data_IF_239489449378
#
_entry.id   IF_239489449378
#
_cell.length_a   1.000
_cell.length_b   1.000
_cell.length_c   1.000
_cell.angle_alpha   90.00
_cell.angle_beta   90.00
_cell.angle_gamma   90.00
#
_symmetry.space_group_name_H-M   'P 1'
#
loop_
_entity.id
_entity.type
_entity.pdbx_description
1 polymer ?
#
# COMPACT_ATOMS: atom_id res chain seq x y z
N UNK A 1 13.08 57.68 -34.59
CA UNK A 1 13.16 56.15 -33.18
C UNK A 1 12.18 55.60 -32.64
N UNK A 2 11.00 55.85 -33.08
CA UNK A 2 9.88 54.83 -32.56
C UNK A 2 9.52 53.58 -33.19
N UNK A 3 10.45 53.44 -34.99
CA UNK A 3 10.44 52.38 -35.31
C UNK A 3 11.19 51.01 -35.14
N UNK A 4 12.27 51.79 -34.33
CA UNK A 4 13.85 50.72 -33.99
C UNK A 4 13.14 49.88 -32.84
N UNK A 5 12.59 50.59 -31.66
CA UNK A 5 12.26 49.75 -30.70
C UNK A 5 11.18 49.23 -30.96
N UNK A 6 10.08 49.03 -31.68
CA UNK A 6 9.29 47.82 -32.00
C UNK A 6 9.70 46.64 -32.86
N UNK A 7 11.04 46.94 -33.44
CA UNK A 7 11.83 45.37 -34.08
C UNK A 7 12.50 44.69 -32.99
N UNK A 8 12.80 45.49 -32.20
CA UNK A 8 13.50 44.68 -30.64
C UNK A 8 12.56 44.10 -29.74
N UNK A 9 11.02 44.55 -29.79
CA UNK A 9 10.14 43.47 -29.10
C UNK A 9 9.90 42.18 -29.96
N UNK A 10 9.48 42.19 -31.31
CA UNK A 10 9.39 40.81 -32.06
C UNK A 10 10.46 40.05 -31.75
N UNK A 11 11.79 40.50 -32.07
CA UNK A 11 13.09 39.11 -31.64
C UNK A 11 12.91 38.58 -29.99
N UNK A 12 12.11 39.23 -29.55
CA UNK A 12 12.19 38.45 -27.91
C UNK A 12 11.32 37.22 -27.52
N UNK A 13 10.30 37.35 -28.72
CA UNK A 13 8.95 35.94 -28.20
C UNK A 13 9.73 34.70 -29.41
N UNK A 14 10.25 34.62 -29.78
CA UNK A 14 10.68 33.40 -30.14
C UNK A 14 12.01 32.30 -29.51
N UNK A 15 11.88 32.54 -28.36
CA UNK A 15 12.70 31.55 -27.68
C UNK A 15 11.96 31.08 -25.99
N UNK A 16 11.26 30.90 -26.28
CA UNK A 16 10.22 30.61 -25.28
C UNK A 16 9.51 29.07 -25.76
N UNK A 17 10.04 28.51 -26.57
CA UNK A 17 10.00 27.25 -26.94
C UNK A 17 11.15 26.48 -26.07
N UNK A 18 10.99 25.97 -25.00
CA UNK A 18 11.66 24.93 -24.27
C UNK A 18 10.87 23.71 -25.03
N UNK A 19 11.91 22.57 -25.57
CA UNK A 19 11.30 21.54 -25.69
C UNK A 19 11.46 20.70 -24.34
N UNK A 20 10.15 20.38 -23.40
CA UNK A 20 10.28 18.93 -22.76
C UNK A 20 11.02 18.28 -23.62
N UNK A 21 11.72 17.64 -23.34
CA UNK A 21 12.14 16.14 -23.91
C UNK A 21 11.00 15.35 -23.15
N UNK A 22 10.21 15.15 -23.91
CA UNK A 22 9.53 14.17 -24.01
C UNK A 22 10.20 12.37 -23.68
N UNK A 23 11.10 12.09 -23.02
CA UNK A 23 11.34 11.36 -22.32
C UNK A 23 10.98 10.13 -22.93
N UNK A 24 10.98 9.49 -24.23
CA UNK A 24 9.67 7.91 -24.78
C UNK A 24 10.59 7.17 -24.30
N UNK A 25 10.56 6.70 -22.96
CA UNK A 25 10.94 5.45 -22.31
C UNK A 25 9.55 4.88 -22.40
N UNK A 26 9.02 3.53 -22.31
CA UNK A 26 8.16 2.70 -21.90
C UNK A 26 7.35 3.51 -21.38
N UNK A 27 6.20 3.66 -21.20
CA UNK A 27 5.10 4.12 -20.91
C UNK A 27 5.10 3.17 -19.77
N UNK A 28 5.36 3.56 -18.42
CA UNK A 28 4.97 2.83 -16.88
C UNK A 28 3.49 2.73 -16.45
N UNK A 29 2.97 1.55 -16.27
CA UNK A 29 1.26 1.33 -15.25
C UNK A 29 1.92 2.27 -14.17
N UNK A 30 1.28 2.79 -14.17
CA UNK A 30 0.98 3.54 -12.33
C UNK A 30 0.22 2.54 -11.55
N UNK A 31 0.63 2.11 -10.63
CA UNK A 31 -0.29 1.49 -9.52
C UNK A 31 -0.04 1.84 -7.72
N UNK A 32 -1.03 1.83 -7.11
CA UNK A 32 -0.86 2.57 -6.13
C UNK A 32 -1.15 1.35 -5.16
N UNK A 33 -0.28 0.49 -4.40
CA UNK A 33 -0.24 -0.19 -3.39
C UNK A 33 -0.26 0.21 -2.02
N UNK A 34 -1.61 0.09 -1.24
CA UNK A 34 -2.02 -0.03 0.41
C UNK A 34 -1.51 -0.86 0.90
N UNK A 35 -0.32 -0.47 1.52
CA UNK A 35 0.01 -1.84 3.19
C UNK A 35 -0.78 -1.31 4.42
N UNK A 36 -1.16 -2.30 5.39
CA UNK A 36 -2.00 -2.39 5.91
C UNK A 36 -0.88 -1.47 7.41
N UNK A 37 0.37 -1.96 7.31
CA UNK A 37 1.66 -1.62 8.70
C UNK A 37 2.74 -1.60 7.46
N UNK A 38 4.13 -0.41 8.20
CA UNK A 38 5.46 -0.74 7.33
C UNK A 38 5.89 -1.78 8.41
N UNK A 39 6.04 -3.03 7.73
CA UNK A 39 6.79 -4.68 8.61
C UNK A 39 7.68 -4.92 8.22
N UNK A 40 8.47 -5.82 8.71
CA UNK A 40 9.80 -6.89 8.44
C UNK A 40 8.92 -7.84 7.84
N UNK A 41 7.67 -8.49 8.09
CA UNK A 41 7.05 -9.26 7.50
C UNK A 41 6.74 -9.18 6.15
N UNK A 42 7.27 -7.69 5.75
CA UNK A 42 6.27 -7.51 4.45
C UNK A 42 8.12 -7.24 3.02
N UNK A 43 9.41 -7.48 4.15
CA UNK A 43 10.57 -7.35 3.57
C UNK A 43 10.72 -7.98 2.02
N UNK A 44 9.95 -8.98 1.53
CA UNK A 44 10.56 -9.31 0.03
C UNK A 44 9.43 -8.40 -0.93
N UNK A 45 8.70 -8.07 -0.54
CA UNK A 45 7.86 -6.50 -1.06
C UNK A 45 9.13 -5.36 -1.69
N UNK A 46 10.01 -4.85 -0.35
CA UNK A 46 10.27 -3.65 0.01
C UNK A 46 11.47 -4.20 -0.86
N UNK A 47 12.34 -5.49 -0.77
CA UNK A 47 13.17 -5.20 -1.44
C UNK A 47 12.99 -5.42 -3.05
N UNK A 48 11.82 -5.87 -3.61
CA UNK A 48 11.54 -5.83 -5.05
C UNK A 48 11.69 -4.43 -5.40
N UNK A 49 11.27 -3.66 -4.29
CA UNK A 49 10.62 -1.92 -4.70
C UNK A 49 12.13 -1.84 -4.68
N UNK A 50 13.07 -1.92 -3.94
CA UNK A 50 14.89 -1.18 -3.90
C UNK A 50 15.62 -1.82 -5.35
N UNK A 51 15.38 -3.01 -5.36
CA UNK A 51 16.08 -3.46 -6.28
C UNK A 51 15.56 -3.36 -8.09
N UNK A 52 14.45 -2.71 -7.85
CA UNK A 52 13.56 -2.02 -9.15
C UNK A 52 12.99 -2.88 -10.07
N UNK A 53 12.26 -4.15 -9.31
CA UNK A 53 11.84 -5.37 -10.22
C UNK A 53 10.58 -4.70 -10.71
N UNK A 54 9.85 -3.67 -10.15
CA UNK A 54 8.26 -3.19 -10.25
C UNK A 54 9.22 -1.94 -11.55
N UNK A 55 9.78 -1.36 -11.37
CA UNK A 55 10.23 -0.54 -12.20
C UNK A 55 10.68 -1.21 -13.99
N UNK A 56 11.47 -2.58 -13.88
CA UNK A 56 11.74 -3.58 -14.95
C UNK A 56 10.28 -3.80 -15.52
N UNK A 57 9.66 -4.37 -14.78
CA UNK A 57 8.43 -5.21 -14.62
C UNK A 57 7.21 -3.80 -15.63
N UNK A 58 7.66 -2.28 -15.69
CA UNK A 58 6.77 -1.42 -16.50
C UNK A 58 5.79 -1.21 -15.65
N UNK A 59 6.15 -1.09 -14.59
CA UNK A 59 5.27 -0.53 -12.80
C UNK A 59 5.76 0.48 -12.56
N UNK A 60 5.40 1.67 -12.62
CA UNK A 60 5.38 2.84 -11.54
C UNK A 60 4.82 2.83 -9.98
N UNK A 61 4.98 2.03 -9.31
CA UNK A 61 4.42 1.59 -8.06
C UNK A 61 4.76 2.78 -7.15
N UNK A 62 3.63 2.92 -6.48
CA UNK A 62 3.27 3.74 -5.30
C UNK A 62 3.14 3.30 -4.04
N UNK A 63 3.29 3.37 -2.67
CA UNK A 63 3.68 2.46 -1.69
C UNK A 63 2.75 3.49 -0.97
N UNK A 64 1.87 3.10 -0.40
CA UNK A 64 0.56 4.07 0.86
C UNK A 64 1.05 2.71 2.07
N UNK A 65 1.26 3.47 3.26
CA UNK A 65 0.57 3.15 4.72
C UNK A 65 -0.55 3.34 5.31
N UNK A 66 -1.53 2.30 4.94
CA UNK A 66 -2.62 2.69 5.52
C UNK A 66 -3.21 2.50 7.25
N UNK A 67 -2.04 1.91 7.62
CA UNK A 67 -2.41 1.61 9.34
C UNK A 67 -3.36 1.07 9.84
N UNK A 68 -3.69 -0.17 9.15
CA UNK A 68 -5.00 -0.95 9.53
C UNK A 68 -5.22 -1.34 8.13
N UNK A 69 -5.73 -2.85 8.61
CA UNK A 69 -6.86 -3.47 7.39
C UNK A 69 -7.74 -3.36 7.21
N UNK A 70 -8.63 -2.57 7.86
CA UNK A 70 -9.72 -2.06 8.00
C UNK A 70 -9.53 -0.48 6.87
N UNK A 71 -8.71 0.16 7.11
CA UNK A 71 -8.31 1.66 6.07
C UNK A 71 -7.61 0.69 4.74
N UNK A 72 -6.76 -0.29 4.65
CA UNK A 72 -6.49 -0.33 3.48
C UNK A 72 -7.69 -1.19 2.70
N UNK A 73 -8.50 -1.47 3.44
CA UNK A 73 -9.49 -2.29 2.90
C UNK A 73 -10.42 -1.18 2.07
N UNK A 74 -10.70 -0.28 2.52
CA UNK A 74 -11.62 0.84 2.22
C UNK A 74 -10.27 1.90 0.96
N UNK A 75 -8.99 1.97 1.07
CA UNK A 75 -8.57 2.70 -0.04
C UNK A 75 -8.94 1.81 -1.32
N UNK A 76 -9.32 0.42 -1.58
CA UNK A 76 -9.53 -0.24 -2.68
C UNK A 76 -10.72 -0.03 -2.85
N UNK A 77 -11.34 -0.03 -1.96
CA UNK A 77 -12.97 0.08 -2.28
C UNK A 77 -13.37 1.09 -3.04
N UNK A 78 -12.97 2.05 -2.19
CA UNK A 78 -12.67 3.71 -2.56
C UNK A 78 -12.42 3.99 -4.21
N UNK A 79 -11.13 3.47 -4.43
CA UNK A 79 -10.55 3.37 -5.85
C UNK A 79 -9.44 4.07 -5.36
N UNK A 80 -8.92 4.28 -4.41
CA UNK A 80 -7.57 5.13 -3.96
C UNK A 80 -6.55 4.43 -4.28
N UNK A 81 -6.49 2.93 -3.99
CA UNK A 81 -5.17 2.22 -4.17
C UNK A 81 -5.77 0.99 -5.18
N UNK A 82 -4.99 0.59 -6.01
CA UNK A 82 -5.50 -0.53 -7.05
C UNK A 82 -5.44 -1.96 -6.20
N UNK A 83 -4.51 -1.79 -5.30
CA UNK A 83 -3.78 -3.49 -5.02
C UNK A 83 -3.89 -2.89 -2.93
N UNK A 84 -4.47 -4.05 -2.48
CA UNK A 84 -4.45 -4.09 -0.46
C UNK A 84 -3.29 -4.68 -0.73
N UNK A 85 -2.54 -4.73 -0.37
CA UNK A 85 -1.64 -5.93 1.07
C UNK A 85 -1.76 -5.85 2.79
N UNK A 86 -2.80 -7.19 2.65
CA UNK A 86 -3.64 -7.28 3.86
C UNK A 86 -3.91 -8.72 4.25
N UNK A 87 -4.26 -9.19 5.61
CA UNK A 87 -4.84 -10.62 5.73
C UNK A 87 -5.86 -10.76 4.81
N UNK A 88 -6.13 -12.07 4.22
CA UNK A 88 -7.32 -12.49 3.61
C UNK A 88 -8.57 -12.12 4.44
N UNK A 89 -8.47 -12.51 6.08
CA UNK A 89 -10.02 -12.14 6.54
C UNK A 89 -10.42 -10.40 6.05
N UNK A 90 -9.97 -9.94 5.68
CA UNK A 90 -10.25 -8.69 5.59
C UNK A 90 -11.50 -8.83 4.07
N UNK A 91 -11.01 -9.32 3.07
CA UNK A 91 -12.06 -9.59 2.11
C UNK A 91 -13.01 -10.86 2.54
N UNK A 92 -13.08 -11.53 3.21
CA UNK A 92 -14.34 -12.30 3.97
C UNK A 92 -15.10 -11.40 5.08
N UNK A 93 -14.88 -10.80 5.81
CA UNK A 93 -15.62 -9.34 5.94
C UNK A 93 -16.28 -8.33 5.37
N UNK A 94 -15.69 -8.14 4.73
CA UNK A 94 -16.06 -7.21 3.60
C UNK A 94 -17.21 -8.02 2.44
N UNK A 95 -17.28 -9.32 2.25
CA UNK A 95 -18.12 -10.02 1.59
C UNK A 95 -19.41 -10.45 2.60
N UNK A 96 -18.94 -11.24 3.27
CA UNK A 96 -19.69 -11.33 4.68
C UNK A 96 -20.64 -10.13 5.14
N UNK A 97 -20.59 -8.57 4.71
CA UNK A 97 -20.71 -7.39 4.76
C UNK A 97 -22.24 -7.15 4.49
N UNK A 98 -22.07 -7.77 2.69
CA UNK A 98 -23.21 -7.86 1.96
C UNK A 98 -22.34 -6.43 0.79
N UNK A 99 -21.46 -6.64 1.04
CA UNK A 99 -20.68 -5.65 -0.16
C UNK A 99 -20.88 -6.12 -1.50
N UNK A 100 -21.58 -5.60 -2.44
CA UNK A 100 -21.78 -5.86 -3.96
C UNK A 100 -20.12 -5.99 -4.60
N UNK A 101 -19.34 -4.97 -4.77
CA UNK A 101 -18.41 -4.75 -5.24
C UNK A 101 -17.26 -5.27 -3.83
N UNK A 102 -16.94 -6.34 -3.89
CA UNK A 102 -16.10 -6.83 -3.63
C UNK A 102 -14.76 -7.48 -4.13
N UNK A 103 -14.00 -7.36 -3.06
CA UNK A 103 -12.25 -7.86 -3.41
C UNK A 103 -12.19 -9.27 -3.47
N UNK A 104 -11.09 -9.06 -4.33
CA UNK A 104 -10.49 -10.67 -4.86
C UNK A 104 -9.18 -10.98 -4.65
N UNK A 105 -8.55 -11.78 -3.41
CA UNK A 105 -7.39 -12.18 -3.34
C UNK A 105 -6.47 -13.02 -4.67
N UNK A 106 -5.64 -12.54 -5.12
CA UNK A 106 -4.84 -12.67 -6.12
C UNK A 106 -3.49 -13.50 -6.05
N UNK A 107 -3.26 -12.88 -4.74
CA UNK A 107 -1.35 -13.28 -4.51
C UNK A 107 -0.99 -13.60 -3.10
N UNK A 108 -0.21 -14.43 -2.64
CA UNK A 108 0.22 -14.29 -0.94
C UNK A 108 1.74 -14.39 -0.73
N UNK A 109 1.82 -13.22 -0.60
CA UNK A 109 2.96 -12.91 -0.23
C UNK A 109 4.20 -13.64 1.31
N UNK A 110 3.31 -14.05 2.29
CA UNK A 110 3.38 -14.82 3.60
C UNK A 110 2.48 -16.13 3.44
N UNK A 111 3.40 -16.92 3.72
CA UNK A 111 3.08 -18.39 4.06
C UNK A 111 2.62 -18.51 5.67
N UNK A 112 3.20 -18.05 6.57
CA UNK A 112 2.91 -18.28 7.85
C UNK A 112 2.42 -16.58 8.70
N UNK A 113 1.39 -16.85 9.19
CA UNK A 113 0.81 -16.00 10.56
C UNK A 113 2.05 -15.68 11.30
N UNK A 114 2.45 -13.83 11.80
CA UNK A 114 3.74 -13.57 12.87
C UNK A 114 2.64 -13.27 13.43
N UNK A 115 1.47 -13.62 14.00
CA UNK A 115 1.11 -13.65 15.28
C UNK A 115 1.57 -14.19 16.87
N UNK A 116 1.97 -13.84 17.61
CA UNK A 116 2.46 -14.43 19.12
C UNK A 116 1.55 -13.91 20.46
N UNK A 117 1.38 -14.56 21.29
CA UNK A 117 0.69 -14.27 22.48
C UNK A 117 2.18 -14.27 23.09
N UNK A 118 2.05 -13.18 23.53
CA UNK A 118 3.40 -12.62 24.51
C UNK A 118 3.09 -12.16 25.89
N UNK A 119 3.70 -12.88 27.36
CA UNK A 119 3.29 -12.50 27.90
C UNK A 119 4.45 -11.58 28.62
N UNK A 120 4.24 -10.63 30.02
CA UNK A 120 5.13 -9.82 30.39
C UNK A 120 6.47 -10.86 31.20
N UNK A 121 5.89 -12.16 31.76
CA UNK A 121 6.83 -12.71 32.33
C UNK A 121 7.03 -14.26 31.88
N UNK A 122 8.28 -14.63 31.82
CA UNK A 122 8.52 -15.85 31.54
C UNK A 122 6.98 -17.15 32.52
N UNK A 123 5.78 -17.73 31.54
CA UNK A 123 5.27 -18.89 31.31
C UNK A 123 5.66 -19.94 31.61
N UNK A 124 6.15 -20.65 32.06
CA UNK A 124 7.00 -22.51 31.91
C UNK A 124 6.04 -23.07 31.46
N UNK A 125 4.57 -23.52 32.26
CA UNK A 125 3.89 -24.34 31.62
C UNK A 125 2.63 -23.56 31.09
N UNK A 126 2.65 -22.87 30.26
CA UNK A 126 1.99 -22.32 29.62
C UNK A 126 0.10 -23.50 29.02
N UNK A 127 -0.68 -22.50 29.35
CA UNK A 127 -2.11 -23.33 28.82
C UNK A 127 -3.38 -22.22 28.47
N UNK A 128 -4.21 -22.58 27.84
CA UNK A 128 -4.71 -21.81 27.04
C UNK A 128 -6.31 -21.36 28.25
N UNK A 129 -6.22 -22.30 29.23
CA UNK A 129 -6.94 -21.80 30.23
C UNK A 129 -6.72 -20.94 31.47
N UNK A 130 -5.18 -20.74 31.48
CA UNK A 130 -4.85 -19.15 32.31
C UNK A 130 -5.11 -18.27 31.83
N UNK A 131 -5.82 -17.91 30.43
CA UNK A 131 -6.25 -16.67 29.84
C UNK A 131 -7.76 -16.54 30.23
N UNK A 132 -8.84 -17.74 30.54
CA UNK A 132 -9.61 -17.69 31.03
C UNK A 132 -9.83 -16.01 32.25
N UNK A 133 -10.24 -15.24 31.86
CA UNK A 133 -10.70 -14.06 33.19
C UNK A 133 -9.45 -12.91 32.98
N UNK A 134 -8.60 -13.42 31.98
CA UNK A 134 -7.45 -12.57 31.60
C UNK A 134 -7.87 -11.60 30.87
N UNK A 135 -6.90 -10.11 30.51
CA UNK A 135 -6.82 -9.39 30.04
C UNK A 135 -5.77 -9.58 28.61
N UNK A 136 -6.66 -9.63 27.45
CA UNK A 136 -5.30 -9.71 26.44
C UNK A 136 -5.57 -8.79 25.54
N UNK A 137 -4.28 -8.08 25.01
CA UNK A 137 -4.20 -6.66 24.57
C UNK A 137 -4.21 -7.22 23.03
N UNK A 138 -5.22 -7.63 21.82
CA UNK A 138 -5.72 -8.08 20.68
C UNK A 138 -5.08 -6.82 19.59
N UNK A 139 -5.68 -7.24 18.62
CA UNK A 139 -5.91 -6.27 17.71
C UNK A 139 -6.81 -5.52 17.51
N UNK A 140 -7.15 -4.52 16.66
CA UNK A 140 -8.35 -4.10 16.60
C UNK A 140 -9.15 -4.38 15.41
N UNK A 141 -10.42 -3.61 15.70
CA UNK A 141 -11.55 -4.83 14.75
C UNK A 141 -10.98 -4.13 13.06
N UNK A 142 -11.50 -4.81 12.04
CA UNK A 142 -11.28 -5.17 10.89
C UNK A 142 -9.82 -5.30 10.91
N UNK A 143 -9.14 -5.78 11.97
CA UNK A 143 -7.61 -6.76 11.57
C UNK A 143 -7.53 -7.80 11.67
N UNK A 144 -6.49 -8.33 12.11
CA UNK A 144 -6.29 -10.03 12.31
C UNK A 144 -6.27 -9.58 13.92
N UNK A 145 -7.47 -10.57 14.33
CA UNK A 145 -8.01 -10.66 15.45
C UNK A 145 -7.86 -12.35 16.15
N UNK A 146 -7.69 -12.18 17.39
CA UNK A 146 -7.82 -13.03 17.82
C UNK A 146 -9.63 -12.94 18.75
N UNK A 147 -10.21 -13.81 17.98
CA UNK A 147 -11.86 -13.62 18.80
C UNK A 147 -11.22 -14.89 19.82
N UNK A 148 -11.39 -14.71 21.06
CA UNK A 148 -11.63 -15.45 22.20
C UNK A 148 -12.98 -15.61 22.94
#
# INVERSE_FOLDING_TARGET
MAAILAVLLAAGALTGCGNAEQTNGPKKTRVVLNEVAHSLFYAPMYVAIEEGYFADAGIDLELVTGFGADKTMTAVLTGEADIGFMGSESTIYTYAGGTEDYVVNFAQLTQRAGNFLVAREPIDDFSWDMLKGATVLGGRAGGVHISM
#
